data_IF_343427114406
#
_entry.id   IF_343427114406
#
_cell.length_a   1.000
_cell.length_b   1.000
_cell.length_c   1.000
_cell.angle_alpha   90.00
_cell.angle_beta   90.00
_cell.angle_gamma   90.00
#
_symmetry.space_group_name_H-M   'P 1'
#
loop_
_entity.id
_entity.type
_entity.pdbx_description
1 polymer ?
#
# COMPACT_ATOMS: atom_id res chain seq x y z
N UNK A 1 8.87 1.01 13.56
CA UNK A 1 9.34 1.74 12.90
C UNK A 1 10.15 3.13 13.28
N UNK A 2 11.16 3.39 12.80
CA UNK A 2 12.38 4.34 13.15
C UNK A 2 13.69 3.94 12.62
N UNK A 3 14.10 2.72 12.71
CA UNK A 3 15.28 1.69 13.12
C UNK A 3 15.40 1.54 11.63
N UNK A 4 14.18 0.81 10.93
CA UNK A 4 14.36 0.48 9.19
C UNK A 4 13.11 1.37 8.54
N UNK A 5 13.25 0.64 6.98
CA UNK A 5 12.49 1.25 6.06
C UNK A 5 11.13 0.14 5.91
N UNK A 6 9.97 0.64 5.75
CA UNK A 6 8.57 -0.16 5.01
C UNK A 6 8.29 0.25 3.79
N UNK A 7 8.42 -0.98 2.67
CA UNK A 7 7.63 0.16 1.55
C UNK A 7 6.11 -0.17 1.80
N UNK A 8 4.94 0.31 1.33
CA UNK A 8 3.58 -0.15 1.73
C UNK A 8 2.73 0.25 -0.03
N UNK A 9 2.45 -0.77 -0.46
CA UNK A 9 1.91 -0.77 -1.65
C UNK A 9 0.61 -1.12 -2.02
N UNK A 10 -0.67 -0.62 -1.71
CA UNK A 10 -1.91 -0.62 -2.47
C UNK A 10 -2.16 -0.91 -4.25
N UNK A 11 -2.26 -1.98 -4.43
CA UNK A 11 -3.26 -2.43 -5.78
C UNK A 11 -4.55 -1.33 -5.85
N UNK A 12 -4.88 -0.37 -6.95
CA UNK A 12 -5.99 0.26 -6.99
C UNK A 12 -6.33 0.07 -8.24
N UNK A 13 -7.76 0.16 -8.31
CA UNK A 13 -8.12 0.21 -9.95
C UNK A 13 -9.03 1.99 -9.88
N UNK A 14 -7.88 2.74 -10.41
CA UNK A 14 -9.05 3.89 -10.50
C UNK A 14 -9.87 4.57 -11.97
N UNK A 15 -11.08 4.83 -11.54
CA UNK A 15 -12.35 4.93 -11.91
C UNK A 15 -12.65 6.19 -12.34
N UNK A 16 -13.25 6.18 -13.60
CA UNK A 16 -13.76 7.97 -14.06
C UNK A 16 -14.48 8.51 -12.71
N UNK A 17 -14.81 9.63 -12.67
CA UNK A 17 -15.97 10.53 -11.84
C UNK A 17 -17.23 10.33 -12.69
N UNK A 18 -17.85 9.86 -11.62
CA UNK A 18 -19.74 9.68 -12.28
C UNK A 18 -20.15 11.27 -12.44
N UNK A 19 -19.53 12.55 -11.79
CA UNK A 19 -20.27 13.29 -11.93
C UNK A 19 -19.11 14.22 -12.22
N UNK A 20 -19.73 15.67 -12.34
CA UNK A 20 -18.72 16.91 -12.70
C UNK A 20 -18.54 17.27 -10.98
N UNK A 21 -17.64 17.28 -10.79
CA UNK A 21 -17.17 18.73 -9.47
C UNK A 21 -16.66 20.07 -10.28
N UNK A 22 -18.03 20.91 -10.10
CA UNK A 22 -17.85 22.10 -11.12
C UNK A 22 -17.17 23.02 -9.91
N UNK A 23 -16.94 22.65 -8.17
CA UNK A 23 -16.68 23.27 -7.28
C UNK A 23 -15.35 23.09 -6.94
N UNK A 24 -14.94 21.82 -7.50
CA UNK A 24 -13.32 21.50 -7.17
C UNK A 24 -11.95 22.17 -8.05
N UNK A 25 -11.11 22.81 -7.29
CA UNK A 25 -10.56 23.79 -7.53
C UNK A 25 -8.82 23.33 -8.30
N UNK A 26 -9.29 21.96 -7.91
CA UNK A 26 -8.12 21.09 -8.09
C UNK A 26 -8.12 20.15 -8.86
N UNK A 27 -7.06 19.26 -9.80
CA UNK A 27 -7.69 17.65 -10.13
C UNK A 27 -7.81 17.07 -9.19
N UNK A 28 -8.16 15.78 -9.51
CA UNK A 28 -8.39 14.91 -8.68
C UNK A 28 -8.25 13.07 -9.53
N UNK A 29 -7.69 12.61 -7.80
CA UNK A 29 -7.89 10.84 -8.80
C UNK A 29 -9.03 9.98 -7.92
N UNK A 30 -9.35 9.56 -8.41
CA UNK A 30 -10.84 8.53 -7.91
C UNK A 30 -10.25 7.13 -8.36
N UNK A 31 -10.24 6.45 -7.50
CA UNK A 31 -10.38 4.38 -7.47
C UNK A 31 -10.95 3.99 -6.26
N UNK A 32 -10.76 3.05 -6.94
CA UNK A 32 -11.39 1.69 -5.88
C UNK A 32 -10.03 0.98 -5.24
N UNK A 33 -10.17 0.62 -4.02
CA UNK A 33 -8.82 0.30 -3.28
C UNK A 33 -8.73 -1.33 -3.21
N UNK A 34 -7.96 -2.17 -3.69
CA UNK A 34 -8.18 -3.41 -2.94
C UNK A 34 -7.65 -4.17 -2.01
N UNK A 35 -8.83 -5.12 -1.39
CA UNK A 35 -9.32 -6.01 -1.72
C UNK A 35 -10.88 -5.06 -1.70
N UNK A 36 -11.15 -4.23 -1.04
CA UNK A 36 -12.57 -2.90 -0.41
C UNK A 36 -11.62 -1.89 0.31
N UNK A 37 -12.49 -0.96 0.98
CA UNK A 37 -12.05 -0.05 0.93
C UNK A 37 -12.18 0.11 2.53
N UNK A 38 -12.45 -0.84 2.75
CA UNK A 38 -12.67 -1.19 4.35
C UNK A 38 -11.53 -2.06 5.02
N UNK A 39 -11.41 -3.10 4.14
CA UNK A 39 -9.92 -3.87 3.96
C UNK A 39 -8.85 -3.23 4.15
N UNK A 40 -8.34 -2.37 2.69
CA UNK A 40 -7.27 -2.05 2.13
C UNK A 40 -7.01 -0.41 3.73
N UNK A 41 -8.11 0.06 3.18
CA UNK A 41 -7.82 1.73 4.45
C UNK A 41 -7.03 0.69 6.37
N UNK A 42 -7.47 -0.27 6.93
CA UNK A 42 -7.58 -1.07 7.69
C UNK A 42 -6.14 -1.35 7.31
N UNK A 43 -5.92 -2.77 6.60
CA UNK A 43 -4.27 -2.42 6.74
C UNK A 43 -3.46 -1.58 6.74
N UNK A 44 -3.67 -0.72 5.58
CA UNK A 44 -2.83 0.77 5.95
C UNK A 44 -2.53 1.21 6.90
N UNK A 45 -3.42 1.10 7.65
CA UNK A 45 -3.18 2.23 8.58
C UNK A 45 -2.69 1.53 9.72
N UNK A 46 -2.81 0.22 10.00
CA UNK A 46 -2.45 -1.05 10.45
C UNK A 46 -0.67 -1.45 10.30
N UNK A 47 -0.66 -0.79 8.88
CA UNK A 47 1.09 -1.16 8.78
C UNK A 47 1.62 0.13 8.89
N UNK A 48 1.05 1.34 9.58
CA UNK A 48 1.23 2.50 9.46
C UNK A 48 1.51 3.47 7.86
N UNK A 49 1.03 3.17 6.94
CA UNK A 49 0.95 4.29 6.11
C UNK A 49 1.03 5.26 6.06
N UNK A 50 1.87 6.47 5.61
CA UNK A 50 1.67 7.78 5.56
C UNK A 50 0.33 8.14 4.59
N UNK A 51 -0.29 9.14 4.80
CA UNK A 51 -1.07 10.09 3.67
C UNK A 51 -0.66 10.70 2.46
N UNK A 52 0.36 11.30 2.56
CA UNK A 52 1.14 10.94 1.56
C UNK A 52 1.44 9.58 0.24
N UNK A 53 1.48 9.25 -0.77
CA UNK A 53 1.51 8.90 -1.35
C UNK A 53 1.62 8.68 -2.78
N UNK A 54 2.84 8.08 -3.54
CA UNK A 54 3.11 8.20 -5.00
C UNK A 54 1.87 7.41 -5.84
N UNK A 55 1.08 7.81 -6.51
CA UNK A 55 0.16 7.20 -7.60
C UNK A 55 1.03 7.16 -8.56
N UNK A 56 0.78 5.97 -9.67
CA UNK A 56 1.39 5.19 -10.75
C UNK A 56 0.73 4.32 -11.50
N UNK A 57 0.16 4.84 -12.79
CA UNK A 57 -0.44 3.65 -13.94
C UNK A 57 0.88 3.07 -14.69
N UNK A 58 1.92 3.44 -14.52
CA UNK A 58 3.13 2.72 -15.67
C UNK A 58 3.83 1.59 -14.62
N UNK A 59 4.14 1.95 -13.52
CA UNK A 59 4.21 1.02 -12.21
C UNK A 59 3.27 -0.14 -12.01
N UNK A 60 3.53 -1.40 -11.33
CA UNK A 60 2.82 -2.57 -10.95
C UNK A 60 3.71 -3.19 -9.77
N UNK A 61 2.85 -3.55 -9.14
CA UNK A 61 3.23 -4.62 -8.08
C UNK A 61 4.62 -5.44 -7.79
N UNK A 62 4.47 -5.91 -8.93
CA UNK A 62 5.71 -6.33 -9.36
C UNK A 62 7.14 -5.92 -9.63
N UNK A 63 7.04 -4.45 -10.06
CA UNK A 63 8.26 -3.72 -10.28
C UNK A 63 8.67 -3.24 -8.69
N UNK A 64 7.60 -2.84 -8.09
CA UNK A 64 7.98 -2.41 -6.21
C UNK A 64 8.12 -3.73 -5.67
N UNK A 65 8.50 -5.34 -5.71
CA UNK A 65 8.37 -6.08 -5.19
C UNK A 65 9.94 -6.14 -5.53
N UNK A 66 10.71 -5.96 -7.14
CA UNK A 66 11.82 -5.81 -7.60
C UNK A 66 12.92 -5.09 -6.56
N UNK A 67 11.95 -3.99 -6.55
CA UNK A 67 12.66 -2.64 -5.78
C UNK A 67 12.88 -2.99 -4.21
N UNK A 68 11.60 -3.25 -3.34
CA UNK A 68 11.83 -3.65 -2.32
C UNK A 68 12.92 -5.16 -1.88
N UNK A 69 13.04 -6.10 -2.99
CA UNK A 69 14.50 -7.11 -2.65
C UNK A 69 15.52 -6.62 -3.19
N UNK A 70 15.54 -5.05 -3.90
CA UNK A 70 16.93 -5.27 -4.28
C UNK A 70 17.50 -4.19 -3.22
N UNK A 71 16.63 -3.48 -2.82
CA UNK A 71 17.08 -2.72 -1.53
C UNK A 71 17.14 -3.07 0.08
N UNK A 72 16.84 -4.59 0.05
CA UNK A 72 16.15 -5.95 1.05
C UNK A 72 15.37 -4.65 2.30
N UNK A 73 14.55 -4.15 2.10
CA UNK A 73 13.52 -3.68 2.76
C UNK A 73 11.73 -4.65 2.87
N UNK A 74 11.58 -3.98 3.60
CA UNK A 74 10.03 -5.05 3.78
C UNK A 74 9.10 -4.33 2.72
N UNK A 75 8.37 -5.08 2.05
CA UNK A 75 7.20 -4.76 1.25
C UNK A 75 6.24 -5.15 1.49
N UNK A 76 4.97 -4.27 1.96
CA UNK A 76 3.73 -5.22 2.48
C UNK A 76 3.08 -4.22 1.42
N UNK A 77 2.12 -5.69 1.29
CA UNK A 77 1.47 -5.53 0.16
C UNK A 77 -0.28 -5.70 0.31
N UNK A 78 -0.79 -4.89 0.09
CA UNK A 78 -2.13 -4.40 -0.13
C UNK A 78 -2.88 -4.99 -1.34
N UNK A 79 -4.00 -5.64 -1.72
CA UNK A 79 -4.55 -6.43 -3.14
C UNK A 79 -5.83 -7.13 -2.90
N UNK A 80 -6.12 -7.93 -3.99
CA UNK A 80 -6.86 -8.42 -3.84
C UNK A 80 -6.97 -10.00 -2.98
N UNK A 81 -6.10 -9.88 -2.41
CA UNK A 81 -5.52 -11.92 -1.84
C UNK A 81 -5.39 -11.07 -0.20
N UNK A 82 -5.79 -9.87 -0.24
CA UNK A 82 -5.31 -9.44 1.19
C UNK A 82 -6.31 -9.97 2.51
N UNK A 83 -5.72 -10.89 3.01
CA UNK A 83 -6.90 -11.01 4.17
C UNK A 83 -6.35 -10.56 5.65
N UNK A 84 -6.90 -9.55 6.44
CA UNK A 84 -6.31 -8.98 7.68
C UNK A 84 -5.64 -9.74 8.73
N UNK A 85 -6.09 -11.34 9.04
CA UNK A 85 -5.60 -11.88 10.11
C UNK A 85 -4.12 -12.30 9.52
N UNK A 86 -4.25 -13.03 8.29
CA UNK A 86 -2.96 -13.17 7.66
C UNK A 86 -1.79 -12.04 7.24
N UNK A 87 -2.34 -10.91 6.82
CA UNK A 87 -1.61 -9.95 6.71
C UNK A 87 -0.97 -9.21 7.86
N UNK A 88 -1.87 -9.24 9.54
CA UNK A 88 -1.33 -8.73 10.56
C UNK A 88 -0.49 -9.89 11.12
N UNK A 89 -0.56 -11.55 10.39
CA UNK A 89 0.53 -12.14 11.51
C UNK A 89 1.88 -11.66 9.99
N UNK A 90 2.10 -11.74 8.80
CA UNK A 90 3.24 -11.52 8.17
C UNK A 90 3.86 -9.98 8.93
N UNK A 91 2.64 -9.07 9.24
CA UNK A 91 3.60 -8.17 9.79
C UNK A 91 4.51 -8.15 10.74
N UNK A 92 4.69 -9.05 11.80
CA UNK A 92 4.65 -9.47 13.13
C UNK A 92 5.71 -10.22 12.70
N UNK A 93 6.05 -11.38 11.85
CA UNK A 93 6.89 -12.23 11.36
C UNK A 93 8.24 -11.38 10.41
N UNK A 94 7.73 -10.65 9.78
CA UNK A 94 8.31 -9.54 9.34
C UNK A 94 9.15 -8.48 10.21
N UNK A 95 8.74 -8.14 11.24
CA UNK A 95 9.16 -7.34 12.42
C UNK A 95 10.40 -8.10 12.83
N UNK A 96 10.39 -9.51 13.06
CA UNK A 96 11.54 -10.01 13.82
C UNK A 96 12.47 -10.12 12.41
N UNK A 97 12.45 -10.88 11.30
CA UNK A 97 13.06 -11.03 10.52
C UNK A 97 14.15 -9.49 9.86
N UNK A 98 13.30 -8.55 9.32
CA UNK A 98 14.02 -7.07 9.36
C UNK A 98 14.91 -6.71 10.41
N UNK A 99 13.95 -6.52 11.68
CA UNK A 99 14.78 -6.34 12.89
C UNK A 99 15.95 -6.63 13.11
N UNK A 100 16.03 -7.89 13.11
CA UNK A 100 17.34 -8.59 13.45
C UNK A 100 18.64 -8.85 12.21
N UNK A 101 18.34 -8.29 11.68
CA UNK A 101 19.68 -8.54 9.91
C UNK A 101 20.58 -7.15 10.18
N UNK A 102 20.54 -6.81 11.59
CA UNK A 102 21.69 -6.33 12.07
C UNK A 102 23.04 -6.57 11.95
#
# INVERSE_FOLDING_TARGET
LGDRFRLLENCVDAVETQHSLPKLPVANALWKAQPDLATASEAWIVAGGAHHTVFSHALDLNDMRQFAELHDIELTVIDNDTRLPAFKDALRWNEVYYGSKR
#
